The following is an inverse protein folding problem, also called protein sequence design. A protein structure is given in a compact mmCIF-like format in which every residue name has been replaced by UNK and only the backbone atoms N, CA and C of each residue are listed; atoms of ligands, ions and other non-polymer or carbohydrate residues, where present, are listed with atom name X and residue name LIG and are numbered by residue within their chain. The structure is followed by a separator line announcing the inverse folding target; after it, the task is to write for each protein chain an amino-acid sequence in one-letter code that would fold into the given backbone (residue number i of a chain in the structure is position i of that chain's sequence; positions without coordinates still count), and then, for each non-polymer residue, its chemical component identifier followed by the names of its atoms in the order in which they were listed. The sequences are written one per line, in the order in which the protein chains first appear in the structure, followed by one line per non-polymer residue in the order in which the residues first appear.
data_IF_471278338481
#
_entry.id   IF_471278338481
#
_cell.length_a   1.000
_cell.length_b   1.000
_cell.length_c   1.000
_cell.angle_alpha   90.00
_cell.angle_beta   90.00
_cell.angle_gamma   90.00
#
_symmetry.space_group_name_H-M   'P 1'
#
loop_
_entity.id
_entity.type
_entity.pdbx_description
1 polymer ?
#
# COMPACT_ATOMS: atom_id res chain seq x y z
N UNK A 1 -4.50 -20.00 12.67
CA UNK A 1 -3.86 -20.69 11.41
C UNK A 1 -3.53 -19.38 10.54
N UNK A 2 -2.36 -19.43 10.22
CA UNK A 2 -2.01 -18.24 10.04
C UNK A 2 -1.63 -17.99 8.62
N UNK A 3 -1.49 -16.60 7.77
CA UNK A 3 -1.27 -16.30 6.21
C UNK A 3 0.72 -16.54 6.39
N UNK A 4 1.36 -17.29 5.12
CA UNK A 4 2.56 -17.29 4.96
C UNK A 4 2.83 -15.78 3.88
N UNK A 5 3.91 -14.73 5.21
CA UNK A 5 4.19 -13.63 4.53
C UNK A 5 5.31 -13.55 4.24
N UNK A 6 5.54 -13.80 2.89
CA UNK A 6 6.53 -14.12 2.23
C UNK A 6 7.28 -13.05 1.55
N UNK A 7 8.40 -12.11 2.62
CA UNK A 7 8.65 -10.77 1.97
C UNK A 7 9.58 -11.08 0.35
N UNK A 8 8.91 -9.96 -0.78
CA UNK A 8 9.93 -10.11 -1.98
C UNK A 8 10.77 -8.79 -2.30
N UNK A 9 10.68 -7.83 -1.18
CA UNK A 9 11.36 -6.57 -1.80
C UNK A 9 11.37 -5.75 -0.33
N UNK A 10 12.28 -5.19 -0.18
CA UNK A 10 11.99 -4.39 1.26
C UNK A 10 13.03 -4.63 2.12
N UNK A 11 13.20 -3.68 3.61
CA UNK A 11 14.15 -4.18 4.18
C UNK A 11 14.00 -3.02 5.99
N UNK A 12 15.06 -2.52 5.86
CA UNK A 12 15.26 -1.27 7.05
C UNK A 12 14.13 -0.16 6.54
N UNK A 13 13.50 0.83 7.83
CA UNK A 13 12.86 1.57 8.04
C UNK A 13 14.03 2.70 7.08
N UNK A 14 15.31 2.58 7.43
CA UNK A 14 16.42 3.62 6.28
C UNK A 14 16.15 3.76 4.99
N UNK A 15 15.73 2.61 4.05
CA UNK A 15 15.20 2.13 2.95
C UNK A 15 13.16 2.30 2.28
N UNK A 16 12.74 2.90 3.38
CA UNK A 16 11.62 2.88 3.49
C UNK A 16 11.03 4.36 2.34
N UNK A 17 10.30 4.20 1.19
CA UNK A 17 10.97 5.00 0.30
C UNK A 17 8.89 5.63 0.00
N UNK A 18 9.18 6.98 0.71
CA UNK A 18 7.93 8.00 0.59
C UNK A 18 6.83 7.54 -0.30
N UNK A 19 5.59 7.53 -0.11
CA UNK A 19 4.72 7.41 -0.62
C UNK A 19 4.03 8.53 -1.41
N UNK A 20 4.22 9.82 -1.33
CA UNK A 20 3.92 11.31 -1.33
C UNK A 20 4.98 12.07 -2.50
N UNK A 21 6.32 10.83 -2.98
CA UNK A 21 7.43 11.52 -3.56
C UNK A 21 7.83 10.43 -4.70
N UNK A 22 7.72 11.04 -6.03
CA UNK A 22 8.24 9.97 -6.99
C UNK A 22 9.39 8.88 -6.42
N UNK A 23 9.22 7.74 -6.92
CA UNK A 23 10.23 6.46 -6.78
C UNK A 23 11.40 7.22 -6.86
N UNK A 24 12.39 5.96 -6.23
CA UNK A 24 13.32 5.59 -6.14
C UNK A 24 14.00 4.84 -7.54
N UNK A 25 14.44 4.53 -7.92
CA UNK A 25 15.11 3.58 -9.27
C UNK A 25 15.33 2.07 -8.46
N UNK A 26 15.38 1.62 -7.19
CA UNK A 26 15.68 0.70 -6.86
C UNK A 26 13.71 -0.11 -6.56
N UNK A 27 13.13 -0.59 -8.13
CA UNK A 27 11.68 -0.61 -7.51
C UNK A 27 11.62 -1.85 -8.13
N UNK A 28 10.66 -2.59 -7.09
CA UNK A 28 10.10 -3.92 -7.45
C UNK A 28 9.40 -3.70 -8.92
N UNK A 29 9.79 -4.95 -9.89
CA UNK A 29 9.19 -4.79 -11.29
C UNK A 29 8.36 -6.63 -10.98
N UNK A 30 6.69 -5.91 -11.59
CA UNK A 30 6.26 -7.30 -11.06
C UNK A 30 6.09 -8.64 -12.33
N UNK A 31 6.84 -9.94 -11.85
CA UNK A 31 7.50 -10.43 -12.43
C UNK A 31 6.43 -11.57 -13.05
N UNK A 32 4.86 -11.12 -12.77
CA UNK A 32 3.83 -11.53 -13.47
C UNK A 32 2.34 -10.86 -13.34
N UNK A 33 1.34 -11.24 -13.83
CA UNK A 33 0.09 -10.67 -13.35
C UNK A 33 -0.08 -11.12 -12.13
N UNK A 34 -0.10 -9.95 -11.12
CA UNK A 34 -0.39 -10.10 -9.62
C UNK A 34 -1.64 -9.08 -9.52
N UNK A 35 -1.71 -9.76 -7.87
CA UNK A 35 -3.18 -8.72 -7.36
C UNK A 35 -2.77 -8.58 -5.98
N UNK A 36 -2.36 -6.88 -5.47
CA UNK A 36 -2.05 -6.36 -4.44
C UNK A 36 -2.84 -5.44 -3.63
N UNK A 37 -3.35 -5.90 -2.17
CA UNK A 37 -3.55 -5.46 -1.30
C UNK A 37 -2.96 -3.62 -0.72
N UNK A 38 -3.66 -2.91 -1.47
CA UNK A 38 -3.15 -1.44 -0.93
C UNK A 38 -3.99 -1.12 0.26
N UNK A 39 -3.01 -0.31 1.29
CA UNK A 39 -4.23 0.28 2.25
C UNK A 39 -4.76 1.61 1.90
N UNK A 40 -5.87 1.46 2.20
CA UNK A 40 -6.55 2.64 1.91
C UNK A 40 -6.37 4.31 3.08
N UNK A 41 -6.70 3.90 4.30
CA UNK A 41 -6.38 4.82 5.03
C UNK A 41 -5.32 3.85 6.20
N UNK A 42 -4.92 4.67 7.00
CA UNK A 42 -4.60 4.17 8.17
C UNK A 42 -5.32 4.27 9.52
N UNK A 43 -6.09 4.87 9.71
CA UNK A 43 -7.27 4.60 10.87
C UNK A 43 -8.11 3.41 10.75
N UNK A 44 -8.92 3.19 9.62
CA UNK A 44 -9.18 2.11 9.70
C UNK A 44 -9.14 0.83 9.15
N UNK A 45 -7.29 1.04 8.70
CA UNK A 45 -6.32 0.45 8.22
C UNK A 45 -7.91 -0.84 6.38
N UNK A 46 -8.70 0.00 5.91
CA UNK A 46 -9.08 -0.60 4.84
C UNK A 46 -8.08 -0.78 3.91
N UNK A 47 -8.36 -1.77 2.95
CA UNK A 47 -7.45 -2.34 1.71
C UNK A 47 -8.55 -2.54 0.97
N UNK A 48 -8.14 -2.04 -0.78
CA UNK A 48 -8.40 -2.23 -2.09
C UNK A 48 -7.55 -3.16 -3.01
N UNK A 49 -8.52 -3.70 -3.59
CA UNK A 49 -7.44 -5.05 -4.11
C UNK A 49 -7.20 -4.40 -5.48
N UNK A 50 -6.04 -4.50 -6.12
CA UNK A 50 -5.71 -4.23 -7.69
C UNK A 50 -4.94 -5.29 -8.06
N UNK A 51 -5.31 -5.27 -9.68
CA UNK A 51 -4.29 -6.30 -10.62
C UNK A 51 -3.31 -5.12 -11.18
N UNK A 52 -1.98 -5.73 -11.07
CA UNK A 52 -0.75 -5.17 -11.85
C UNK A 52 -0.26 -5.98 -13.13
N UNK A 53 -0.26 -5.64 -13.96
CA UNK A 53 -0.08 -6.48 -15.26
C UNK A 53 1.83 -6.70 -14.95
N UNK A 54 2.27 -7.86 -15.87
CA UNK A 54 3.94 -8.14 -15.59
C UNK A 54 4.68 -7.02 -16.20
N UNK A 55 5.84 -6.63 -15.63
CA UNK A 55 6.80 -6.08 -16.06
C UNK A 55 6.47 -5.00 -15.69
N UNK A 56 5.37 -4.47 -15.04
CA UNK A 56 5.27 -3.06 -14.18
C UNK A 56 5.94 -2.80 -13.01
N UNK A 57 6.56 -1.68 -13.22
CA UNK A 57 7.43 -0.92 -11.84
C UNK A 57 6.32 -0.86 -10.95
N UNK A 58 6.27 -1.50 -9.83
CA UNK A 58 5.08 -1.69 -8.33
C UNK A 58 5.44 -0.17 -7.76
N UNK A 59 6.84 0.51 -7.51
CA UNK A 59 6.80 1.74 -6.71
C UNK A 59 5.62 2.66 -7.21
N UNK A 60 6.48 3.01 -9.37
CA UNK A 60 5.60 3.77 -9.93
C UNK A 60 4.18 3.65 -9.97
N UNK A 61 3.75 2.45 -9.91
CA UNK A 61 2.39 2.24 -10.07
C UNK A 61 1.73 2.99 -8.84
N UNK A 62 2.04 2.75 -7.29
CA UNK A 62 1.58 2.82 -6.30
C UNK A 62 1.75 4.37 -6.20
N UNK A 63 3.24 5.02 -6.78
CA UNK A 63 2.97 6.61 -6.43
C UNK A 63 1.76 7.17 -7.63
N UNK A 64 1.37 6.94 -8.58
CA UNK A 64 0.67 7.14 -9.13
C UNK A 64 -0.78 7.17 -8.57
N UNK A 65 -1.16 5.70 -7.86
CA UNK A 65 -2.09 5.34 -7.57
C UNK A 65 -2.25 6.43 -6.41
N UNK A 66 -1.37 6.37 -5.53
CA UNK A 66 -1.25 7.20 -4.43
C UNK A 66 -1.46 8.70 -4.33
N UNK A 67 -0.98 8.84 -5.29
CA UNK A 67 -0.91 10.47 -5.87
C UNK A 67 -2.36 11.15 -6.53
N UNK A 68 -3.32 10.10 -7.08
CA UNK A 68 -4.54 10.64 -7.50
C UNK A 68 -5.90 10.83 -6.62
N UNK A 69 -6.18 11.66 -7.42
CA UNK A 69 -7.71 12.33 -6.12
C UNK A 69 -8.54 11.17 -5.48
N UNK A 70 -9.04 11.28 -4.71
CA UNK A 70 -10.15 10.43 -3.86
C UNK A 70 -11.24 10.68 -4.96
N UNK A 71 -12.27 9.68 -4.63
CA UNK A 71 -13.18 9.58 -5.08
C UNK A 71 -14.02 10.60 -3.29
N UNK A 72 -15.52 10.76 -3.05
CA UNK A 72 -16.14 11.33 -2.28
C UNK A 72 -16.24 10.18 -1.12
N UNK A 73 -16.11 8.78 -1.60
CA UNK A 73 -16.68 7.79 -0.55
C UNK A 73 -14.67 7.14 -0.53
N UNK A 74 -14.08 7.70 -0.84
CA UNK A 74 -12.42 6.77 -0.86
C UNK A 74 -12.48 6.46 0.38
N UNK A 75 -12.63 6.73 1.36
CA UNK A 75 -11.92 5.59 2.45
C UNK A 75 -12.93 6.19 4.00
N UNK A 76 -13.25 7.21 4.43
CA UNK A 76 -13.99 7.50 5.40
C UNK A 76 -13.00 7.21 6.55
N UNK A 77 -11.63 7.50 6.76
CA UNK A 77 -10.90 7.52 7.03
C UNK A 77 -10.06 9.08 7.67
N UNK A 78 -9.59 9.16 8.52
CA UNK A 78 -8.76 10.79 8.62
C UNK A 78 -7.93 11.15 7.53
N UNK A 79 -8.10 12.72 6.84
CA UNK A 79 -7.41 13.05 6.23
C UNK A 79 -5.95 13.80 7.08
N UNK A 80 -5.38 13.30 6.95
CA UNK A 80 -3.81 13.67 7.66
C UNK A 80 -3.29 15.33 6.93
N UNK A 81 -3.69 15.73 6.31
CA UNK A 81 -3.27 17.10 5.69
C UNK A 81 -4.54 18.54 5.70
N UNK A 82 -4.26 18.97 7.01
CA UNK A 82 -5.29 20.31 7.09
C UNK A 82 -4.81 21.15 5.68
N UNK A 83 -6.56 21.75 5.25
CA UNK A 83 -6.72 21.86 4.60
C UNK A 83 -6.53 21.74 2.78
N UNK A 84 -7.14 20.72 2.19
CA UNK A 84 -7.03 20.13 0.52
C UNK A 84 -6.66 21.78 -0.25
N UNK A 85 -6.17 22.14 -0.81
CA UNK A 85 -6.63 23.28 -1.77
C UNK A 85 -6.74 22.37 -2.81
N UNK A 86 -8.01 21.47 -3.70
CA UNK A 86 -8.69 21.15 -4.04
C UNK A 86 -9.57 19.82 -4.03
N UNK A 87 -9.34 18.87 -4.43
CA UNK A 87 -9.79 17.19 -3.87
C UNK A 87 -8.50 16.49 -3.71
N UNK A 88 -8.78 16.12 -2.20
CA UNK A 88 -7.66 15.47 -1.11
C UNK A 88 -7.61 14.56 -2.13
N UNK A 89 -6.31 14.06 -2.60
CA UNK A 89 -5.38 12.80 -2.49
C UNK A 89 -5.87 11.27 -1.82
N UNK A 90 -5.54 10.22 -2.44
CA UNK A 90 -5.00 9.05 -1.56
C UNK A 90 -4.33 8.89 -0.56
N UNK A 91 -3.10 10.00 -1.24
CA UNK A 91 -1.54 9.34 0.22
C UNK A 91 -1.97 10.17 1.36
N UNK A 92 -3.39 11.29 1.16
CA UNK A 92 -2.93 11.89 2.36
C UNK A 92 -3.97 11.21 3.97
N UNK A 93 -4.36 10.14 3.65
CA UNK A 93 -5.47 8.86 4.46
C UNK A 93 -4.16 7.75 4.60
N UNK A 94 -3.02 8.13 4.53
CA UNK A 94 -2.16 6.78 4.64
C UNK A 94 -1.45 6.78 6.05
N UNK A 95 -1.71 8.21 6.25
CA UNK A 95 -1.07 9.06 7.34
C UNK A 95 -0.12 10.07 7.51
N UNK A 96 0.49 11.05 8.37
CA UNK A 96 1.26 12.04 8.08
C UNK A 96 2.56 11.77 7.41
N UNK A 97 3.02 10.71 7.20
CA UNK A 97 4.41 10.90 6.56
C UNK A 97 4.56 9.19 6.26
N UNK A 98 3.49 8.44 5.59
CA UNK A 98 3.64 6.98 5.12
C UNK A 98 4.88 6.60 3.82
N UNK A 99 5.62 5.71 4.31
CA UNK A 99 6.78 5.31 2.83
C UNK A 99 6.10 3.49 3.13
N UNK A 100 6.54 3.67 2.04
CA UNK A 100 6.63 1.96 1.57
C UNK A 100 7.83 1.42 2.16
N UNK A 101 7.68 0.51 3.06
CA UNK A 101 8.46 -0.33 3.52
C UNK A 101 9.01 -1.55 2.95
N UNK A 102 8.20 -2.46 2.91
CA UNK A 102 8.24 -3.76 2.08
C UNK A 102 7.30 -4.42 1.61
N UNK A 103 6.92 -4.91 0.44
CA UNK A 103 6.32 -6.23 -0.33
C UNK A 103 6.60 -7.38 0.13
N UNK A 104 5.49 -7.94 0.75
CA UNK A 104 4.92 -9.39 1.42
C UNK A 104 4.33 -10.35 0.15
N UNK A 105 4.54 -11.18 -0.57
CA UNK A 105 3.62 -12.24 -0.99
C UNK A 105 3.05 -13.29 -0.07
N UNK A 106 1.40 -13.18 -0.01
CA UNK A 106 0.50 -13.69 0.62
C UNK A 106 -0.25 -15.45 0.26
N UNK A 107 -0.16 -15.38 -0.91
CA UNK A 107 -0.44 -16.40 -2.18
C UNK A 107 -0.15 -15.65 -3.19
N UNK A 108 -0.17 -17.15 -4.20
CA UNK A 108 0.05 -16.91 -5.17
C UNK A 108 0.01 -15.87 -6.26
N UNK A 109 0.65 -14.89 -6.57
CA UNK A 109 0.77 -14.27 -7.18
C UNK A 109 -0.35 -12.66 -6.30
N UNK A 110 -0.30 -12.87 -5.13
CA UNK A 110 -1.19 -12.21 -4.33
C UNK A 110 -0.12 -11.66 -3.35
N UNK A 111 -0.07 -10.32 -3.14
CA UNK A 111 0.93 -9.60 -2.21
C UNK A 111 0.05 -8.21 -1.57
N UNK A 112 0.61 -7.80 -0.12
CA UNK A 112 -0.07 -6.74 0.42
C UNK A 112 1.99 -6.12 0.36
N UNK A 113 1.37 -5.24 1.44
CA UNK A 113 2.41 -3.82 1.60
C UNK A 113 3.04 -3.39 3.03
N UNK A 114 3.88 -3.26 3.71
CA UNK A 114 4.04 -2.57 4.73
C UNK A 114 4.75 -1.19 4.35
N UNK A 115 3.52 -0.39 5.51
CA UNK A 115 3.73 1.02 5.63
C UNK A 115 4.24 1.40 6.68
N UNK A 116 5.53 2.07 6.82
CA UNK A 116 6.13 2.68 7.54
C UNK A 116 5.50 4.33 7.83
N UNK A 117 4.99 4.84 9.17
CA UNK A 117 4.46 6.32 9.04
C UNK A 117 5.63 6.99 9.72
N UNK A 118 7.00 7.54 9.55
CA UNK A 118 7.66 8.04 10.38
C UNK A 118 7.40 8.82 11.11
N UNK A 119 6.32 10.13 10.83
CA UNK A 119 5.65 10.58 11.80
C UNK A 119 5.30 9.50 13.13
N UNK A 120 4.68 8.55 13.14
CA UNK A 120 4.13 7.96 13.96
C UNK A 120 5.11 7.05 14.72
N UNK A 121 6.01 7.12 14.03
CA UNK A 121 7.34 5.54 14.22
C UNK A 121 6.74 4.06 14.23
N UNK A 122 5.40 3.84 13.08
CA UNK A 122 4.60 2.52 13.29
C UNK A 122 4.63 1.83 11.93
N UNK A 123 5.04 0.70 11.97
CA UNK A 123 5.04 -0.12 10.74
C UNK A 123 3.52 -1.01 11.24
N UNK A 124 2.71 -0.87 9.89
CA UNK A 124 1.59 -1.34 9.65
C UNK A 124 1.15 -1.61 8.10
N UNK A 125 0.11 -2.47 8.24
CA UNK A 125 -0.64 -3.16 6.94
C UNK A 125 -1.84 -2.89 7.03
N UNK A 126 -2.86 -2.40 5.81
CA UNK A 126 -4.06 -2.70 5.72
C UNK A 126 -4.81 -4.04 6.11
N UNK A 127 -5.78 -4.14 6.64
CA UNK A 127 -6.78 -5.32 7.08
C UNK A 127 -6.78 -5.92 5.91
N UNK A 128 -6.61 -7.35 5.52
CA UNK A 128 -7.50 -7.93 4.46
C UNK A 128 -8.63 -8.20 4.69
N UNK A 129 -9.35 -8.37 3.77
CA UNK A 129 -10.72 -8.88 4.01
C UNK A 129 -11.39 -10.40 4.35
N UNK A 130 -11.63 -10.93 5.34
CA UNK A 130 -11.78 -12.02 5.92
C UNK A 130 -12.09 -12.85 4.53
N UNK A 131 -13.38 -12.94 4.04
CA UNK A 131 -13.87 -13.54 3.16
C UNK A 131 -12.43 -14.34 1.69
N UNK A 132 -11.50 -13.15 1.40
CA UNK A 132 -10.62 -13.19 0.67
C UNK A 132 -9.30 -14.13 1.21
N UNK A 133 -9.10 -13.93 2.64
CA UNK A 133 -8.59 -14.97 3.19
C UNK A 133 -8.91 -16.12 3.17
N UNK A 134 -10.19 -16.29 3.80
CA UNK A 134 -10.77 -18.04 3.33
C UNK A 134 -10.44 -18.25 1.85
N UNK A 135 -10.55 -17.81 0.99
CA UNK A 135 -10.67 -18.36 -0.54
C UNK A 135 -8.87 -18.42 -0.72
N UNK A 136 -7.81 -17.38 -0.08
CA UNK A 136 -6.46 -17.67 -0.25
C UNK A 136 -6.20 -19.55 0.42
N UNK A 137 -6.64 -19.58 1.65
CA UNK A 137 -6.86 -20.95 2.27
C UNK A 137 -7.39 -21.84 2.03
N UNK A 138 -8.30 -21.91 1.06
CA UNK A 138 -9.02 -23.07 0.15
C UNK A 138 -8.33 -23.30 -1.03
#
# INVERSE_FOLDING_TARGET
MELEYKRVWGGDKSKAWSVGKHPSVDAFVSPAKVSIYLPLSYDNRATELISVDRGVNLHKFIYLHYAAHCDWNYAGGLNYVSEPVGKARKDQYLGPDAHILAYYQIARNVYTVDIYDKALDEVWKGDLPLEDIIKMRS
#
